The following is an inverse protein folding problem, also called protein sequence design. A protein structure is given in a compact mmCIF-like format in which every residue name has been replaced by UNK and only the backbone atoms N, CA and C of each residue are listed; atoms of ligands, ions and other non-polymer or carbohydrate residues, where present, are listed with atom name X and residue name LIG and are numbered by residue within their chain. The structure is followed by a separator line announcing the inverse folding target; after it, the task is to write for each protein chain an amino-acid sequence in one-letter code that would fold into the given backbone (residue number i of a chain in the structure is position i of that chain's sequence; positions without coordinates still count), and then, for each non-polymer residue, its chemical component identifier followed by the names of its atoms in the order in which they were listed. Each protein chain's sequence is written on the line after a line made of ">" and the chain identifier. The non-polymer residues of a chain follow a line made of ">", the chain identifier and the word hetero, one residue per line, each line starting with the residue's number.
data_IF_420652322367
#
_entry.id   IF_420652322367
#
_cell.length_a   1.000
_cell.length_b   1.000
_cell.length_c   1.000
_cell.angle_alpha   90.00
_cell.angle_beta   90.00
_cell.angle_gamma   90.00
#
_symmetry.space_group_name_H-M   'P 1'
#
loop_
_entity.id
_entity.type
_entity.pdbx_description
1 polymer ?
#
# COMPACT_ATOMS: atom_id res chain seq x y z
N UNK A 1 -95.78 20.26 0.40
CA UNK A 1 -95.31 21.39 -0.22
C UNK A 1 -93.76 21.16 -0.64
N UNK A 2 -93.17 21.52 -1.69
CA UNK A 2 -91.70 21.72 -1.71
C UNK A 2 -91.62 23.47 -1.57
N UNK A 3 -90.66 23.77 -0.33
CA UNK A 3 -90.34 25.16 -0.28
C UNK A 3 -88.91 25.02 -1.04
N UNK A 4 -89.24 25.64 -2.26
CA UNK A 4 -87.85 25.90 -3.44
C UNK A 4 -87.17 27.09 -2.37
N UNK A 5 -85.91 26.65 -2.70
CA UNK A 5 -84.80 28.01 -2.39
C UNK A 5 -84.68 29.35 -3.08
N UNK A 6 -85.49 30.30 -3.11
CA UNK A 6 -85.19 31.02 -3.55
C UNK A 6 -83.82 31.60 -4.33
N UNK A 7 -83.85 32.68 -5.51
CA UNK A 7 -82.67 33.06 -6.25
C UNK A 7 -81.21 33.38 -5.39
N UNK A 8 -81.49 34.17 -4.39
CA UNK A 8 -80.80 34.89 -3.44
C UNK A 8 -80.00 33.91 -2.72
N UNK A 9 -80.91 32.77 -1.90
CA UNK A 9 -79.59 31.89 -1.32
C UNK A 9 -79.06 30.85 -2.20
N UNK A 10 -79.79 30.56 -3.54
CA UNK A 10 -79.08 29.83 -4.07
C UNK A 10 -77.55 30.64 -4.33
N UNK A 11 -77.91 32.32 -4.95
CA UNK A 11 -76.73 32.76 -5.13
C UNK A 11 -75.74 32.85 -4.25
N UNK A 12 -75.81 32.92 -2.73
CA UNK A 12 -75.24 33.00 -1.63
C UNK A 12 -74.60 31.38 -1.41
N UNK A 13 -75.07 30.82 -1.39
CA UNK A 13 -74.53 29.20 -1.22
C UNK A 13 -73.62 29.15 -2.31
N UNK A 14 -73.76 29.52 -3.63
CA UNK A 14 -72.80 29.01 -4.48
C UNK A 14 -71.57 30.13 -4.31
N UNK A 15 -71.69 31.33 -3.83
CA UNK A 15 -70.47 32.16 -3.64
C UNK A 15 -69.43 31.71 -2.13
N UNK A 16 -70.64 31.10 -0.80
CA UNK A 16 -69.89 30.42 -0.60
C UNK A 16 -68.88 28.88 -0.53
N UNK A 17 -69.33 28.44 -1.24
CA UNK A 17 -68.69 27.36 -2.16
C UNK A 17 -67.82 27.90 -2.48
N UNK A 18 -67.49 28.82 -3.47
CA UNK A 18 -66.36 29.00 -4.35
C UNK A 18 -65.25 29.28 -3.28
N UNK A 19 -65.85 30.43 -2.81
CA UNK A 19 -64.66 30.97 -1.83
C UNK A 19 -63.96 29.64 -0.86
N UNK A 20 -64.81 28.52 -0.66
CA UNK A 20 -64.26 27.65 0.33
C UNK A 20 -63.22 27.00 -0.44
N UNK A 21 -63.61 26.57 -1.91
CA UNK A 21 -62.88 26.04 -2.76
C UNK A 21 -61.28 26.38 -2.89
N UNK A 22 -61.84 27.89 -3.18
CA UNK A 22 -60.37 28.70 -3.37
C UNK A 22 -59.35 28.84 -2.86
N UNK A 23 -60.47 28.64 -1.13
CA UNK A 23 -59.06 28.93 0.40
C UNK A 23 -58.52 27.71 0.42
N UNK A 24 -59.30 26.60 0.22
CA UNK A 24 -58.48 25.44 0.39
C UNK A 24 -57.67 24.92 -0.72
N UNK A 25 -58.30 25.22 -2.07
CA UNK A 25 -56.92 25.21 -3.30
C UNK A 25 -55.71 26.02 -2.81
N UNK A 26 -56.15 27.16 -1.90
CA UNK A 26 -54.70 27.88 -2.03
C UNK A 26 -54.08 27.33 -0.22
N UNK A 27 -54.78 27.10 0.45
CA UNK A 27 -53.62 26.35 1.19
C UNK A 27 -53.39 24.50 0.83
N UNK A 28 -53.74 24.03 0.20
CA UNK A 28 -53.45 22.71 -0.31
C UNK A 28 -52.27 22.85 -1.24
N UNK A 29 -52.32 24.11 -2.28
CA UNK A 29 -50.75 24.23 -3.12
C UNK A 29 -49.34 24.94 -2.14
N UNK A 30 -50.37 26.34 -1.14
CA UNK A 30 -48.88 26.18 -0.29
C UNK A 30 -48.37 25.41 0.82
N UNK A 31 -48.93 24.36 1.42
CA UNK A 31 -48.81 23.34 2.10
C UNK A 31 -47.64 22.17 0.66
N UNK A 32 -48.14 21.99 -0.35
CA UNK A 32 -47.36 21.06 -1.24
C UNK A 32 -46.24 21.35 -1.46
N UNK A 33 -46.50 23.24 -1.40
CA UNK A 33 -45.43 23.64 -2.43
C UNK A 33 -44.26 23.69 -1.29
N UNK A 34 -44.66 24.05 0.10
CA UNK A 34 -43.74 23.95 1.58
C UNK A 34 -43.18 22.68 1.42
N UNK A 35 -43.59 21.51 2.05
CA UNK A 35 -43.32 20.18 1.91
C UNK A 35 -42.58 19.84 0.69
N UNK A 36 -42.61 20.04 -0.57
CA UNK A 36 -41.97 20.01 -1.93
C UNK A 36 -39.75 20.46 -1.50
N UNK A 37 -40.40 21.89 -1.24
CA UNK A 37 -39.06 22.53 -1.11
C UNK A 37 -38.45 22.19 0.04
N UNK A 38 -39.14 22.04 1.40
CA UNK A 38 -38.31 21.18 2.17
C UNK A 38 -37.24 20.29 2.14
N UNK A 39 -38.04 19.16 1.18
CA UNK A 39 -37.80 17.97 1.18
C UNK A 39 -36.32 18.20 -0.19
N UNK A 40 -36.41 19.01 -0.61
CA UNK A 40 -35.39 19.03 -1.52
C UNK A 40 -33.73 19.87 -0.89
N UNK A 41 -34.39 20.22 -0.20
CA UNK A 41 -33.38 21.14 0.86
C UNK A 41 -32.58 20.22 1.19
N UNK A 42 -33.29 19.37 2.06
CA UNK A 42 -32.72 18.32 2.55
C UNK A 42 -32.12 17.35 1.61
N UNK A 43 -32.48 16.69 0.48
CA UNK A 43 -31.84 15.83 -0.23
C UNK A 43 -30.19 16.40 -0.42
N UNK A 44 -30.54 17.93 -1.20
CA UNK A 44 -29.38 18.70 -1.44
C UNK A 44 -28.13 18.73 -0.50
N UNK A 45 -28.62 19.08 0.72
CA UNK A 45 -27.62 19.01 2.43
C UNK A 45 -27.15 17.48 2.59
N UNK A 46 -28.04 16.63 1.71
CA UNK A 46 -27.40 15.38 2.03
C UNK A 46 -26.29 14.84 1.04
N UNK A 47 -26.53 15.38 -0.11
CA UNK A 47 -25.70 15.21 -1.27
C UNK A 47 -24.18 16.24 -1.24
N UNK A 48 -24.47 17.65 -0.48
CA UNK A 48 -23.49 18.53 -0.17
C UNK A 48 -22.41 17.77 1.54
N UNK A 49 -23.36 17.07 1.84
CA UNK A 49 -22.63 16.02 3.03
C UNK A 49 -21.84 15.20 2.72
N UNK A 50 -22.07 14.68 1.30
CA UNK A 50 -21.20 13.22 1.14
C UNK A 50 -20.23 14.14 -0.08
N UNK A 51 -20.00 15.02 -0.11
CA UNK A 51 -19.27 16.18 -1.04
C UNK A 51 -17.90 16.85 -0.54
N UNK A 52 -17.75 16.78 0.97
CA UNK A 52 -17.05 16.93 1.75
C UNK A 52 -15.19 16.53 1.85
N UNK A 53 -15.47 15.45 1.89
CA UNK A 53 -13.94 15.18 1.76
C UNK A 53 -13.77 14.32 0.61
N UNK A 54 -13.09 14.75 -0.28
CA UNK A 54 -12.84 13.85 -1.62
C UNK A 54 -10.82 13.67 -1.14
N UNK A 55 -10.48 12.17 -1.10
CA UNK A 55 -8.96 11.73 -1.30
C UNK A 55 -9.04 10.51 -2.27
N UNK A 56 -7.86 10.73 -2.80
CA UNK A 56 -6.80 9.20 -2.86
C UNK A 56 -5.79 8.71 -2.39
N UNK A 57 -5.42 7.51 -2.06
CA UNK A 57 -3.95 7.22 -1.78
C UNK A 57 -3.43 7.01 -2.97
N UNK A 58 -2.22 7.56 -2.99
CA UNK A 58 -0.94 7.65 -3.91
C UNK A 58 0.27 6.82 -3.57
N UNK A 59 0.32 6.07 -2.79
CA UNK A 59 1.24 5.27 -2.67
C UNK A 59 1.10 4.75 -0.76
N UNK A 60 1.87 3.17 -0.75
CA UNK A 60 2.07 3.15 0.53
C UNK A 60 3.05 2.63 1.01
N UNK A 61 4.23 2.54 1.76
CA UNK A 61 5.61 1.66 2.06
C UNK A 61 5.82 2.00 3.30
N UNK A 62 6.81 1.34 4.05
CA UNK A 62 7.56 1.46 4.83
C UNK A 62 6.73 1.83 6.13
N UNK A 63 5.69 1.03 6.37
CA UNK A 63 4.66 1.84 7.59
C UNK A 63 3.86 3.08 7.57
N UNK A 64 4.00 3.55 6.35
CA UNK A 64 3.49 4.67 5.60
C UNK A 64 2.78 4.81 4.39
N UNK A 65 1.29 5.59 4.42
CA UNK A 65 0.79 5.91 3.77
C UNK A 65 0.57 7.39 2.93
N UNK A 66 0.49 7.14 1.84
CA UNK A 66 -0.12 8.94 1.47
C UNK A 66 -0.81 9.00 0.34
N UNK A 67 -1.60 10.06 1.39
CA UNK A 67 -2.99 10.56 0.93
C UNK A 67 -2.88 11.93 0.41
N UNK A 68 -3.86 12.11 -1.17
CA UNK A 68 -4.17 12.49 -1.77
C UNK A 68 -5.13 13.73 -1.57
N UNK A 69 -5.59 15.14 -1.21
CA UNK A 69 -6.17 15.75 -0.85
C UNK A 69 -6.97 16.04 -2.72
N UNK A 70 -8.16 15.68 -2.85
CA UNK A 70 -8.59 15.51 -4.17
C UNK A 70 -9.81 16.83 -3.70
N UNK A 71 -10.14 17.57 -2.87
CA UNK A 71 -11.02 18.15 -2.79
C UNK A 71 -10.08 19.68 -2.91
N UNK A 72 -11.42 20.71 -2.67
CA UNK A 72 -10.96 22.34 -2.26
C UNK A 72 -10.54 23.28 -1.23
N UNK A 73 -11.36 22.26 -0.17
CA UNK A 73 -10.96 22.39 1.37
C UNK A 73 -9.57 21.80 1.84
N UNK A 74 -9.28 22.04 3.10
CA UNK A 74 -8.59 21.85 3.66
C UNK A 74 -8.96 20.26 4.66
N UNK A 75 -8.55 18.74 4.45
CA UNK A 75 -8.83 17.50 5.33
C UNK A 75 -8.29 17.52 6.39
N UNK A 76 -8.97 17.37 7.58
CA UNK A 76 -8.39 17.36 8.57
C UNK A 76 -8.01 15.44 8.67
N UNK A 77 -6.80 15.04 9.06
CA UNK A 77 -6.16 13.78 9.50
C UNK A 77 -6.92 13.01 10.30
N UNK A 78 -7.76 13.32 11.37
CA UNK A 78 -8.49 12.70 12.18
C UNK A 78 -9.50 12.24 11.67
N UNK A 79 -10.30 12.38 10.79
CA UNK A 79 -11.42 11.74 9.83
C UNK A 79 -11.36 10.93 9.17
N UNK A 80 -10.15 10.06 9.43
CA UNK A 80 -9.79 8.63 8.44
C UNK A 80 -9.91 7.83 9.45
N UNK A 81 -10.71 6.90 9.47
CA UNK A 81 -10.45 5.86 9.72
C UNK A 81 -9.76 4.88 9.10
N UNK A 82 -8.61 4.05 8.96
CA UNK A 82 -7.28 3.06 8.41
C UNK A 82 -7.76 1.63 9.12
N UNK A 83 -7.53 0.85 8.15
CA UNK A 83 -7.53 -0.40 8.30
C UNK A 83 -6.36 -1.53 7.48
N UNK A 84 -6.04 -2.54 8.04
CA UNK A 84 -5.65 -3.69 7.32
C UNK A 84 -6.09 -4.65 7.32
N UNK A 85 -6.74 -5.25 5.93
CA UNK A 85 -8.32 -5.74 6.03
C UNK A 85 -8.96 -5.31 6.65
N UNK A 86 -10.05 -6.17 7.60
CA UNK A 86 -10.78 -5.70 8.51
C UNK A 86 -10.68 -5.49 10.02
N UNK A 87 -9.02 -5.17 10.20
CA UNK A 87 -8.59 -4.68 11.12
C UNK A 87 -8.35 -3.08 11.49
N UNK A 88 -9.14 -2.05 12.39
CA UNK A 88 -8.60 -1.07 12.10
C UNK A 88 -7.28 -0.82 12.57
N UNK A 89 -6.62 -0.12 12.21
CA UNK A 89 -5.01 0.45 12.70
C UNK A 89 -4.61 1.95 12.68
N UNK A 90 -4.53 1.87 13.94
CA UNK A 90 -4.06 3.34 14.51
C UNK A 90 -2.70 4.04 13.55
N UNK A 91 -3.10 4.82 13.68
CA UNK A 91 -1.84 6.29 12.68
C UNK A 91 -1.42 7.26 13.08
N UNK A 92 -0.62 8.42 12.80
CA UNK A 92 -0.05 9.67 13.56
C UNK A 92 0.51 10.37 11.95
N UNK A 93 0.03 11.61 11.95
CA UNK A 93 -0.02 12.59 10.81
C UNK A 93 0.27 13.97 11.06
N UNK A 94 -0.49 14.96 9.88
CA UNK A 94 -0.22 16.37 9.58
C UNK A 94 -1.80 16.71 10.08
N UNK A 95 -1.69 17.85 11.03
CA UNK A 95 -3.32 17.77 11.64
C UNK A 95 -4.23 18.30 10.24
N UNK A 96 -3.64 18.58 9.44
CA UNK A 96 -4.50 18.73 8.08
C UNK A 96 -3.99 18.33 6.83
N UNK A 97 -4.25 18.01 5.75
CA UNK A 97 -3.93 17.78 4.44
C UNK A 97 -4.34 19.26 3.58
N UNK A 98 -3.71 20.07 3.17
CA UNK A 98 -3.79 21.01 2.42
C UNK A 98 -5.07 20.57 0.67
N UNK A 99 -5.55 21.70 -0.04
CA UNK A 99 -6.29 21.12 -0.99
C UNK A 99 -5.05 20.69 -2.25
N UNK A 100 -5.38 19.60 -3.11
CA UNK A 100 -4.61 19.40 -4.19
C UNK A 100 -2.96 18.04 -2.91
N UNK A 101 -2.82 18.63 -2.37
CA UNK A 101 -1.27 18.35 -1.05
C UNK A 101 -1.28 17.18 -0.74
N UNK A 102 -0.38 16.34 -0.58
CA UNK A 102 -0.27 14.98 -0.25
C UNK A 102 0.41 14.72 1.32
N UNK A 103 -0.51 14.38 2.06
CA UNK A 103 -0.75 14.11 3.42
C UNK A 103 0.38 12.69 4.14
N UNK A 104 1.27 12.51 4.65
CA UNK A 104 1.94 11.39 5.16
C UNK A 104 0.86 10.71 6.57
N UNK A 105 0.45 9.87 6.50
CA UNK A 105 0.20 8.42 7.44
C UNK A 105 0.99 7.78 7.89
N UNK A 106 1.54 7.94 8.89
CA UNK A 106 2.52 6.59 9.72
C UNK A 106 2.09 6.05 10.79
N UNK A 107 1.77 4.85 10.70
CA UNK A 107 1.31 3.74 11.21
C UNK A 107 2.00 3.43 12.72
N UNK A 108 1.29 3.24 13.96
CA UNK A 108 2.05 3.03 15.55
C UNK A 108 1.91 1.39 14.86
N UNK A 109 1.62 0.60 14.27
CA UNK A 109 1.50 -0.87 14.10
C UNK A 109 2.47 -0.97 12.86
N UNK A 110 3.87 -1.41 13.30
CA UNK A 110 4.40 -2.18 12.13
C UNK A 110 3.79 -3.52 11.44
N UNK A 111 3.46 -3.53 10.39
CA UNK A 111 2.56 -4.57 9.76
C UNK A 111 3.93 -5.30 8.81
N UNK A 112 3.48 -6.69 8.44
CA UNK A 112 4.51 -7.38 8.12
C UNK A 112 3.91 -8.24 6.68
N UNK A 113 4.44 -8.39 5.30
CA UNK A 113 3.79 -8.96 4.21
C UNK A 113 2.85 -7.72 3.16
N UNK A 114 2.28 -8.71 2.74
CA UNK A 114 0.95 -8.03 2.21
C UNK A 114 0.25 -7.54 2.42
N UNK A 115 -0.70 -6.74 2.74
CA UNK A 115 -2.01 -6.03 2.96
C UNK A 115 -2.73 -5.60 2.06
N UNK A 116 -3.76 -5.69 2.39
CA UNK A 116 -5.19 -4.46 1.45
C UNK A 116 -5.23 -3.79 2.75
N UNK A 117 -5.04 -2.52 2.46
CA UNK A 117 -4.95 -1.14 3.00
C UNK A 117 -6.65 -0.65 3.14
N UNK A 118 -7.20 0.18 3.64
CA UNK A 118 -8.34 0.53 3.03
C UNK A 118 -8.47 1.90 4.36
N UNK A 119 -8.50 3.27 3.68
CA UNK A 119 -8.36 4.33 4.06
C UNK A 119 -9.94 4.83 3.98
N UNK A 120 -10.95 5.55 4.72
CA UNK A 120 -12.44 5.47 5.11
C UNK A 120 -12.64 7.29 5.40
N UNK A 121 -13.30 7.84 4.83
CA UNK A 121 -13.50 9.17 5.67
C UNK A 121 -15.74 9.10 5.28
N UNK A 122 -16.35 9.04 6.36
CA UNK A 122 -17.88 9.26 5.92
C UNK A 122 -18.12 7.80 5.34
N UNK A 123 -18.87 8.57 4.55
CA UNK A 123 -19.26 6.99 2.87
C UNK A 123 -18.02 7.02 1.86
N UNK A 124 -17.15 7.59 1.93
CA UNK A 124 -15.65 7.30 1.10
C UNK A 124 -14.98 6.73 1.39
N UNK A 125 -14.75 5.59 0.41
CA UNK A 125 -13.52 4.85 0.75
C UNK A 125 -11.96 4.59 -0.34
N UNK A 126 -11.49 4.55 -0.07
CA UNK A 126 -10.37 4.16 -1.27
C UNK A 126 -8.94 2.81 -0.56
N UNK A 127 -8.57 2.10 -1.69
CA UNK A 127 -7.95 0.91 -0.91
C UNK A 127 -6.44 0.66 -1.80
N UNK A 128 -5.22 0.24 -0.98
CA UNK A 128 -4.39 0.12 -1.94
C UNK A 128 -3.81 -1.34 -1.30
N UNK A 129 -3.48 -2.01 -1.97
CA UNK A 129 -2.27 -3.40 -1.22
C UNK A 129 -0.91 -3.00 -1.83
N UNK A 130 -0.70 -3.35 -0.05
CA UNK A 130 1.16 -2.72 0.05
C UNK A 130 2.05 -3.78 0.40
N UNK A 131 3.22 -3.61 0.38
CA UNK A 131 3.97 -4.25 1.15
C UNK A 131 4.47 -3.99 1.86
N UNK A 132 4.04 -4.50 3.48
CA UNK A 132 4.62 -3.63 4.56
C UNK A 132 5.75 -4.27 5.39
N UNK A 133 6.81 -4.20 5.57
CA UNK A 133 7.93 -4.59 6.47
C UNK A 133 9.19 -3.76 6.29
N UNK A 134 10.52 -4.19 6.61
CA UNK A 134 11.58 -3.10 6.69
C UNK A 134 11.94 -3.02 5.16
N UNK A 135 11.62 -4.38 4.39
CA UNK A 135 12.18 -4.72 3.42
C UNK A 135 11.32 -3.97 1.74
N UNK A 136 12.34 -3.44 0.66
CA UNK A 136 11.12 -2.87 -0.49
C UNK A 136 10.48 -4.20 -0.88
N UNK A 137 9.07 -3.71 -1.85
CA UNK A 137 8.71 -4.18 -2.63
C UNK A 137 9.27 -5.48 -3.42
N UNK A 138 8.69 -6.97 -3.52
CA UNK A 138 9.64 -7.82 -4.19
C UNK A 138 10.64 -8.44 -3.17
N UNK A 139 11.19 -7.82 -2.26
CA UNK A 139 12.37 -8.17 -1.01
C UNK A 139 11.91 -9.07 0.21
N UNK A 140 12.35 -9.87 0.24
CA UNK A 140 12.27 -10.74 1.60
C UNK A 140 13.30 -10.70 2.84
N UNK A 141 12.09 -10.22 4.04
CA UNK A 141 12.94 -10.15 5.30
C UNK A 141 13.43 -11.37 6.03
N UNK A 142 14.72 -11.14 6.37
CA UNK A 142 15.70 -12.35 7.53
C UNK A 142 16.74 -11.49 8.14
N UNK A 143 16.41 -12.07 9.65
CA UNK A 143 17.16 -11.09 10.66
C UNK A 143 17.33 -9.71 10.70
N UNK A 144 16.52 -9.21 10.24
CA UNK A 144 16.27 -7.93 10.13
C UNK A 144 17.36 -7.35 8.58
N UNK A 145 17.83 -8.09 7.38
CA UNK A 145 18.58 -7.94 6.67
C UNK A 145 17.35 -8.25 5.38
N UNK A 146 17.35 -8.00 4.65
CA UNK A 146 16.45 -7.85 3.09
C UNK A 146 16.99 -8.19 2.01
N UNK A 147 16.41 -9.28 1.44
CA UNK A 147 17.01 -10.68 0.54
C UNK A 147 16.48 -10.44 -0.83
N UNK A 148 16.88 -10.50 -1.86
CA UNK A 148 16.09 -10.76 -3.54
C UNK A 148 17.27 -11.32 -4.37
N UNK A 149 15.94 -12.35 -4.92
CA UNK A 149 16.93 -13.55 -6.38
C UNK A 149 17.38 -12.25 -7.14
N UNK A 150 18.92 -12.09 -7.20
CA UNK A 150 19.15 -11.97 -8.87
C UNK A 150 18.60 -12.22 -10.17
N UNK A 151 18.77 -12.41 -11.38
CA UNK A 151 19.03 -13.32 -12.77
C UNK A 151 20.27 -13.95 -12.78
N UNK A 152 20.38 -14.93 -13.69
CA UNK A 152 21.47 -15.87 -13.13
C UNK A 152 22.53 -14.91 -14.73
N UNK A 153 23.92 -15.61 -14.43
CA UNK A 153 24.89 -15.01 -14.75
C UNK A 153 26.11 -14.68 -14.05
N UNK A 154 27.50 -14.04 -14.80
CA UNK A 154 28.45 -14.16 -14.25
C UNK A 154 28.43 -12.95 -13.21
N UNK A 155 29.51 -13.47 -12.01
CA UNK A 155 29.45 -12.66 -10.55
C UNK A 155 29.48 -11.19 -10.97
N UNK A 156 30.46 -11.00 -11.58
CA UNK A 156 30.48 -8.81 -11.62
C UNK A 156 29.03 -8.89 -12.27
N UNK A 157 28.10 -9.36 -13.19
CA UNK A 157 26.90 -9.34 -13.88
C UNK A 157 25.64 -8.54 -12.73
N UNK A 158 25.87 -9.76 -11.88
CA UNK A 158 24.44 -10.16 -11.16
C UNK A 158 24.81 -9.63 -9.98
N UNK A 159 26.34 -9.10 -9.59
CA UNK A 159 26.81 -7.80 -8.11
C UNK A 159 26.14 -6.51 -8.87
N UNK A 160 26.21 -6.23 -10.15
CA UNK A 160 25.83 -5.28 -10.64
C UNK A 160 24.37 -5.19 -10.79
N UNK A 161 23.60 -6.07 -10.88
CA UNK A 161 22.19 -6.39 -10.56
C UNK A 161 21.76 -5.73 -9.13
N UNK A 162 22.60 -6.62 -8.28
CA UNK A 162 22.49 -6.12 -6.69
C UNK A 162 22.43 -4.36 -6.53
N UNK A 163 23.69 -4.38 -7.21
CA UNK A 163 24.52 -2.11 -7.44
C UNK A 163 22.78 -1.67 -7.69
N UNK A 164 22.50 -2.16 -8.63
CA UNK A 164 21.40 -1.65 -9.25
C UNK A 164 19.85 -1.04 -8.45
N UNK A 165 19.86 -2.19 -7.78
CA UNK A 165 18.96 -2.11 -6.53
C UNK A 165 19.11 -1.10 -5.13
N UNK A 166 20.40 -0.72 -5.39
CA UNK A 166 21.12 0.02 -3.60
C UNK A 166 21.41 -1.24 -2.52
N UNK A 167 21.80 -2.35 -3.53
CA UNK A 167 22.11 -3.93 -2.91
C UNK A 167 23.50 -4.24 -3.08
N UNK A 168 24.07 -5.61 -2.78
CA UNK A 168 25.24 -5.88 -2.82
C UNK A 168 24.72 -7.68 -2.77
N UNK A 169 25.51 -8.51 -3.61
CA UNK A 169 25.77 -9.86 -3.39
C UNK A 169 25.65 -10.69 -2.19
N UNK A 170 24.97 -11.35 -1.26
CA UNK A 170 24.70 -11.32 -0.09
C UNK A 170 26.09 -11.56 0.71
N UNK A 171 26.21 -11.02 1.29
CA UNK A 171 27.00 -11.74 2.86
C UNK A 171 26.45 -12.64 3.87
N UNK A 172 27.36 -13.61 4.42
CA UNK A 172 26.91 -14.98 4.88
C UNK A 172 28.20 -14.57 6.28
N UNK A 173 26.61 -14.56 7.37
CA UNK A 173 26.99 -14.36 8.47
C UNK A 173 26.80 -15.38 9.89
N UNK A 174 25.80 -16.46 9.41
CA UNK A 174 26.08 -17.20 10.06
C UNK A 174 25.12 -18.65 9.45
N UNK A 175 25.12 -20.05 10.26
CA UNK A 175 24.67 -20.96 9.09
C UNK A 175 23.24 -21.02 8.93
N UNK A 176 22.38 -20.14 9.91
CA UNK A 176 21.37 -20.51 9.55
C UNK A 176 20.54 -19.41 7.99
N UNK A 177 21.48 -17.96 8.13
CA UNK A 177 21.44 -17.47 6.84
C UNK A 177 21.89 -17.79 5.56
N UNK A 178 23.18 -18.44 5.65
CA UNK A 178 23.71 -19.77 4.56
C UNK A 178 21.97 -20.45 4.38
N UNK A 179 21.46 -21.27 5.21
CA UNK A 179 20.53 -22.04 4.80
C UNK A 179 19.18 -21.63 4.41
N UNK A 180 19.22 -20.29 4.62
CA UNK A 180 18.06 -18.99 3.97
C UNK A 180 18.08 -18.85 2.87
N UNK A 181 19.58 -17.97 2.55
CA UNK A 181 20.09 -17.78 1.10
C UNK A 181 19.76 -18.61 0.37
N UNK A 182 19.94 -19.84 0.79
CA UNK A 182 20.09 -20.95 -0.59
C UNK A 182 18.38 -21.56 -0.41
N UNK A 183 17.67 -21.61 0.30
CA UNK A 183 16.51 -21.50 0.73
C UNK A 183 15.82 -20.95 -0.65
N UNK A 184 16.47 -19.81 -0.72
CA UNK A 184 15.58 -18.55 -2.20
C UNK A 184 15.38 -19.44 -3.57
N UNK A 185 16.77 -20.34 -3.86
CA UNK A 185 16.90 -20.67 -4.85
C UNK A 185 16.73 -22.37 -4.88
N UNK A 186 15.67 -23.48 -4.77
CA UNK A 186 15.81 -24.33 -4.04
C UNK A 186 15.58 -25.67 -5.66
N UNK A 187 16.26 -24.94 -6.55
CA UNK A 187 15.94 -25.96 -7.82
C UNK A 187 17.12 -27.05 -7.50
N UNK A 188 18.25 -27.00 -6.80
CA UNK A 188 19.35 -27.62 -6.45
C UNK A 188 20.47 -27.04 -7.46
N UNK A 189 20.15 -26.07 -8.24
CA UNK A 189 21.15 -25.04 -8.99
C UNK A 189 22.39 -24.42 -7.77
N UNK A 190 23.06 -24.07 -8.07
CA UNK A 190 24.59 -23.46 -7.30
C UNK A 190 23.97 -21.71 -7.39
N UNK A 191 24.46 -21.36 -6.25
CA UNK A 191 24.38 -19.61 -5.79
C UNK A 191 25.33 -19.03 -5.50
N UNK A 192 25.42 -17.69 -6.14
CA UNK A 192 26.45 -16.62 -6.00
C UNK A 192 26.31 -15.72 -4.81
N UNK A 193 27.28 -15.60 -4.17
CA UNK A 193 27.73 -14.80 -2.88
C UNK A 193 28.60 -13.78 -2.72
N UNK A 194 28.78 -12.92 -2.23
CA UNK A 194 29.20 -11.72 -2.05
C UNK A 194 31.10 -12.02 -1.67
N UNK A 195 31.00 -12.99 -1.67
CA UNK A 195 32.52 -13.66 -1.04
C UNK A 195 33.94 -13.82 -2.25
N UNK A 196 34.44 -13.02 -2.40
CA UNK A 196 35.63 -13.37 -3.46
C UNK A 196 36.97 -12.90 -3.37
N UNK A 197 37.73 -13.69 -3.90
CA UNK A 197 39.48 -12.72 -3.62
C UNK A 197 39.65 -12.24 -5.03
N UNK A 198 39.30 -12.07 -5.90
CA UNK A 198 39.64 -11.22 -7.25
C UNK A 198 40.31 -10.23 -7.48
N UNK A 199 40.30 -9.51 -5.91
CA UNK A 199 41.66 -8.29 -5.83
C UNK A 199 42.81 -8.88 -5.23
N UNK A 200 43.23 -10.00 -4.66
CA UNK A 200 44.32 -10.72 -4.38
C UNK A 200 44.37 -11.78 -3.89
N UNK A 201 44.34 -12.87 -5.23
CA UNK A 201 44.66 -14.13 -4.68
C UNK A 201 45.18 -14.66 -2.86
N UNK A 202 44.05 -15.29 -3.06
CA UNK A 202 44.27 -16.39 -1.40
C UNK A 202 43.86 -14.88 -0.31
N UNK A 203 42.93 -14.26 -0.71
CA UNK A 203 42.61 -13.21 0.06
C UNK A 203 41.13 -12.43 0.14
N UNK A 204 40.56 -14.13 0.47
CA UNK A 204 39.22 -13.63 -0.53
C UNK A 204 38.59 -12.06 0.85
N UNK A 205 37.34 -11.72 0.53
CA UNK A 205 36.54 -10.28 0.98
C UNK A 205 35.41 -10.44 0.89
N UNK A 206 34.46 -9.69 1.68
CA UNK A 206 33.02 -9.76 0.97
C UNK A 206 32.90 -8.68 0.64
N UNK A 207 32.34 -8.53 -0.60
CA UNK A 207 31.23 -7.29 -1.63
C UNK A 207 31.00 -6.01 -0.94
N UNK A 208 30.22 -6.74 0.39
CA UNK A 208 29.53 -5.48 1.35
C UNK A 208 30.30 -6.06 2.58
N UNK A 209 29.66 -5.03 3.71
CA UNK A 209 29.44 -5.47 5.14
C UNK A 209 30.93 -6.47 5.97
N UNK A 210 30.79 -7.10 6.35
CA UNK A 210 32.21 -8.49 6.83
C UNK A 210 31.43 -9.73 7.82
N UNK A 211 31.86 -10.87 7.38
CA UNK A 211 31.55 -12.04 8.38
C UNK A 211 32.82 -12.58 8.35
N UNK A 212 32.84 -13.13 9.50
CA UNK A 212 34.05 -14.18 10.15
C UNK A 212 33.28 -15.53 9.72
N UNK A 213 32.48 -15.82 9.25
CA UNK A 213 32.04 -17.35 9.10
C UNK A 213 32.16 -18.03 7.92
N UNK A 214 32.64 -19.08 7.76
CA UNK A 214 33.14 -19.97 6.70
C UNK A 214 32.28 -21.30 6.80
N UNK A 215 31.82 -21.43 5.43
CA UNK A 215 30.98 -22.74 5.00
C UNK A 215 31.71 -23.60 3.85
N UNK A 216 33.04 -23.90 3.96
CA UNK A 216 33.77 -24.38 2.66
C UNK A 216 33.60 -26.17 2.77
N UNK A 217 32.97 -26.31 1.46
CA UNK A 217 33.17 -27.60 1.21
C UNK A 217 34.46 -28.41 1.79
N UNK A 218 34.18 -29.91 1.11
CA UNK A 218 35.56 -31.12 1.92
C UNK A 218 36.65 -30.88 0.57
N UNK A 219 37.78 -29.97 1.01
CA UNK A 219 39.11 -29.92 -0.30
C UNK A 219 38.79 -28.28 -0.57
N UNK A 220 37.71 -27.11 0.14
CA UNK A 220 37.70 -26.04 -0.60
C UNK A 220 38.24 -25.09 0.83
N UNK A 221 38.96 -23.72 0.37
CA UNK A 221 39.07 -23.01 -1.33
C UNK A 221 40.01 -23.81 -1.85
N UNK A 222 40.00 -23.87 -3.15
CA UNK A 222 40.83 -24.78 -4.32
C UNK A 222 41.05 -23.55 -4.65
N UNK A 223 42.35 -22.69 -4.26
CA UNK A 223 42.62 -21.69 -5.20
C UNK A 223 43.45 -21.85 -6.18
N UNK A 224 42.64 -22.09 -7.41
CA UNK A 224 43.69 -21.87 -8.53
C UNK A 224 43.40 -20.51 -8.72
N UNK A 225 44.52 -19.91 -10.04
CA UNK A 225 44.31 -18.30 -10.31
C UNK A 225 43.72 -17.82 -11.06
N UNK A 226 42.41 -18.90 -11.90
CA UNK A 226 41.35 -18.75 -12.62
C UNK A 226 40.26 -19.00 -12.06
N UNK A 227 39.80 -18.83 -10.67
CA UNK A 227 38.71 -19.28 -9.43
C UNK A 227 39.01 -18.22 -8.61
N UNK A 228 38.30 -17.05 -8.69
CA UNK A 228 38.05 -15.84 -7.48
C UNK A 228 36.84 -15.78 -7.17
N UNK A 229 35.80 -16.22 -7.05
CA UNK A 229 34.44 -16.18 -6.86
C UNK A 229 33.51 -17.24 -6.38
N UNK A 230 33.09 -16.91 -4.91
CA UNK A 230 32.57 -18.00 -4.34
C UNK A 230 30.84 -18.49 -4.74
N UNK A 231 30.17 -19.75 -4.78
CA UNK A 231 29.19 -20.01 -4.61
C UNK A 231 28.48 -21.02 -3.86
N UNK A 232 27.21 -20.88 -3.02
CA UNK A 232 27.20 -21.82 -2.10
C UNK A 232 26.00 -23.15 -2.89
N UNK A 233 26.71 -24.12 -3.22
CA UNK A 233 26.48 -25.22 -3.72
C UNK A 233 24.74 -25.74 -3.72
N UNK A 234 24.49 -26.38 -4.41
CA UNK A 234 23.21 -27.85 -4.04
C UNK A 234 22.96 -28.02 -2.62
N UNK A 235 24.80 -28.58 -2.33
CA UNK A 235 24.77 -29.16 -0.62
C UNK A 235 24.43 -28.11 -0.05
N UNK A 236 24.63 -26.62 0.28
CA UNK A 236 24.73 -25.59 1.09
C UNK A 236 26.06 -25.62 1.47
N UNK A 237 26.86 -25.85 1.06
CA UNK A 237 28.14 -25.55 1.30
C UNK A 237 29.26 -25.11 0.23
N UNK A 238 30.37 -24.35 0.62
CA UNK A 238 30.60 -23.23 -0.43
C UNK A 238 31.81 -23.96 -1.35
N UNK A 239 31.88 -23.14 -2.60
CA UNK A 239 33.10 -23.44 -3.48
C UNK A 239 33.55 -22.70 -4.43
N UNK A 240 34.61 -22.64 -4.40
CA UNK A 240 35.60 -21.25 -5.38
C UNK A 240 35.49 -21.71 -6.72
N UNK A 241 35.18 -20.87 -7.84
CA UNK A 241 34.49 -20.98 -9.24
C UNK A 241 35.36 -19.85 -10.29
N UNK A 242 35.39 -20.09 -11.15
CA UNK A 242 35.36 -19.16 -12.08
C UNK A 242 34.03 -18.12 -12.24
N UNK A 243 34.95 -17.06 -12.14
CA UNK A 243 33.62 -15.46 -12.10
C UNK A 243 32.64 -15.67 -13.11
N UNK A 244 33.32 -16.34 -14.16
CA UNK A 244 32.56 -16.00 -15.96
C UNK A 244 31.52 -17.41 -15.77
N UNK A 245 31.81 -18.47 -14.47
CA UNK A 245 30.32 -19.33 -14.33
C UNK A 245 29.11 -18.37 -14.72
N UNK A 246 27.69 -19.27 -14.95
CA UNK A 246 26.70 -18.75 -15.09
C UNK A 246 25.67 -19.03 -13.83
N UNK A 247 25.27 -18.39 -12.83
CA UNK A 247 24.91 -18.90 -11.74
C UNK A 247 23.61 -18.08 -11.09
N UNK A 248 22.35 -18.09 -10.74
CA UNK A 248 21.52 -17.08 -9.68
C UNK A 248 22.11 -16.73 -8.58
N UNK A 249 22.43 -15.32 -8.32
CA UNK A 249 22.78 -14.99 -7.22
C UNK A 249 21.63 -14.12 -6.18
N UNK A 250 21.71 -14.25 -5.00
CA UNK A 250 20.99 -13.38 -4.01
C UNK A 250 21.96 -12.00 -3.45
N UNK A 251 20.85 -11.20 -3.46
CA UNK A 251 21.05 -9.42 -3.11
C UNK A 251 20.68 -9.68 -1.99
N UNK A 252 21.33 -8.47 -1.33
CA UNK A 252 21.05 -7.72 0.36
C UNK A 252 21.85 -6.35 0.14
#
# INVERSE_FOLDING_TARGET
>A
MKKGITPIIAIILLLLITISMVGFAFMFFTRTAQTSAESGEEQLQQQISQAAVSFKIESAASNKIYVRNLGGESINASVFGVYAGDMPVTFSGPATISPNAVGELALFRHLSGTHVLRIESGVKSDFITANFGPCPSGWIEYDSHCYKTAGSGVWNSVESECLSNNAHLATISNASENSFVKSLWPLNDDVWIGYNDMSQEGTFRWASGSSSYLNWAAGEPDNTADKDCVEITASGAWQVRGCFNYFVGVCE
#
